data_IF_631103513754
#
_entry.id   IF_631103513754
#
_cell.length_a   1.000
_cell.length_b   1.000
_cell.length_c   1.000
_cell.angle_alpha   90.00
_cell.angle_beta   90.00
_cell.angle_gamma   90.00
#
_symmetry.space_group_name_H-M   'P 1'
#
loop_
_entity.id
_entity.type
_entity.pdbx_description
1 polymer ?
#
# COMPACT_ATOMS: atom_id res chain seq x y z
N UNK A 1 -14.52 -4.39 18.46
CA UNK A 1 -15.24 -4.22 17.43
C UNK A 1 -13.64 -2.55 17.21
N UNK A 2 -12.66 -3.58 16.29
CA UNK A 2 -11.82 -2.67 15.82
C UNK A 2 -11.90 -1.78 14.87
N UNK A 3 -11.60 -0.42 15.58
CA UNK A 3 -12.11 0.60 14.34
C UNK A 3 -10.74 0.54 13.28
N UNK A 4 -11.23 1.12 12.05
CA UNK A 4 -9.79 1.44 11.06
C UNK A 4 -9.56 2.98 11.23
N UNK A 5 -8.50 3.06 11.49
CA UNK A 5 -7.69 4.73 11.70
C UNK A 5 -6.88 4.59 10.77
N UNK A 6 -5.80 3.29 10.34
CA UNK A 6 -4.92 3.56 9.43
C UNK A 6 -4.64 2.46 8.48
N UNK A 7 -4.72 3.20 7.33
CA UNK A 7 -4.67 2.36 5.56
C UNK A 7 -3.63 1.95 5.41
N UNK A 8 -2.92 1.12 4.94
CA UNK A 8 -1.39 1.38 4.37
C UNK A 8 -1.83 0.30 3.11
N UNK A 9 -1.60 1.61 2.16
CA UNK A 9 -1.43 1.26 0.60
C UNK A 9 -0.48 0.26 0.52
N UNK A 10 -0.55 -0.50 -0.24
CA UNK A 10 0.61 -1.38 -0.89
C UNK A 10 0.86 -0.75 -2.23
N UNK A 11 1.48 -0.96 -3.27
CA UNK A 11 2.56 -0.72 -4.66
C UNK A 11 0.72 -1.09 -5.73
N UNK A 12 0.51 -1.32 -5.92
CA UNK A 12 -0.38 -1.92 -6.89
C UNK A 12 -1.10 -0.56 -6.65
N UNK A 13 -2.20 -0.50 -5.60
CA UNK A 13 -3.86 0.56 -6.00
C UNK A 13 -2.68 2.29 -6.40
N UNK A 14 -1.75 2.16 -5.10
CA UNK A 14 -0.86 3.81 -5.82
C UNK A 14 -0.58 3.54 -7.44
N UNK A 15 -0.23 2.78 -8.15
CA UNK A 15 0.02 2.35 -9.11
C UNK A 15 -0.95 2.76 -9.95
N UNK A 16 -2.00 2.29 -9.75
CA UNK A 16 -3.31 2.18 -10.36
C UNK A 16 -3.93 3.63 -10.42
N UNK A 17 -3.53 4.36 -9.21
CA UNK A 17 -4.46 5.47 -9.29
C UNK A 17 -3.60 6.55 -9.69
N UNK A 18 -2.49 6.32 -10.15
CA UNK A 18 -1.32 7.65 -10.58
C UNK A 18 -1.35 7.63 -11.99
N UNK A 19 -1.13 6.45 -12.67
CA UNK A 19 -0.72 5.84 -14.01
C UNK A 19 -2.17 6.20 -14.62
N UNK A 20 -3.45 5.70 -14.01
CA UNK A 20 -4.78 6.46 -14.30
C UNK A 20 -5.17 4.19 -15.18
N UNK A 21 -5.20 3.97 -14.46
CA UNK A 21 -5.49 2.47 -15.18
C UNK A 21 -6.94 2.19 -15.27
N UNK A 22 -6.86 1.96 -16.73
CA UNK A 22 -8.48 1.57 -17.44
C UNK A 22 -9.32 0.60 -16.32
N UNK A 23 -8.86 -0.29 -15.49
CA UNK A 23 -9.35 -1.60 -14.88
C UNK A 23 -9.92 -0.89 -13.74
N UNK A 24 -8.83 -0.33 -13.25
CA UNK A 24 -9.19 -0.36 -11.28
C UNK A 24 -9.00 1.31 -10.80
N UNK A 25 -8.49 2.30 -11.87
CA UNK A 25 -8.25 3.62 -11.28
C UNK A 25 -9.95 4.27 -10.54
N UNK A 26 -11.19 4.03 -11.00
CA UNK A 26 -12.22 4.33 -10.42
C UNK A 26 -12.45 3.44 -9.37
N UNK A 27 -12.05 2.32 -9.12
CA UNK A 27 -12.29 1.45 -8.03
C UNK A 27 -11.58 2.42 -7.19
N UNK A 28 -9.99 2.38 -7.03
CA UNK A 28 -8.77 2.77 -6.30
C UNK A 28 -9.48 4.19 -5.62
N UNK A 29 -9.76 5.43 -6.81
CA UNK A 29 -10.39 6.28 -6.48
C UNK A 29 -11.66 6.46 -5.29
N UNK A 30 -12.54 5.56 -5.54
CA UNK A 30 -13.77 5.13 -4.92
C UNK A 30 -13.40 4.95 -3.24
N UNK A 31 -12.58 4.18 -3.07
CA UNK A 31 -12.04 3.15 -2.40
C UNK A 31 -11.58 4.38 -1.06
N UNK A 32 -10.06 5.03 -1.74
CA UNK A 32 -9.33 6.11 -1.05
C UNK A 32 -10.15 7.08 -0.30
N UNK A 33 -11.03 7.88 -1.40
CA UNK A 33 -12.19 8.93 -1.01
C UNK A 33 -13.07 8.07 0.08
N UNK A 34 -13.81 7.17 -0.19
CA UNK A 34 -14.42 6.79 0.92
C UNK A 34 -13.93 6.54 2.62
N UNK A 35 -12.51 5.95 2.06
CA UNK A 35 -11.33 5.90 3.67
C UNK A 35 -11.59 7.45 4.13
N UNK A 36 -10.94 8.63 3.79
CA UNK A 36 -10.49 9.73 3.62
C UNK A 36 -11.64 10.41 4.34
N UNK A 37 -12.72 10.12 3.81
CA UNK A 37 -14.20 10.97 4.15
C UNK A 37 -14.40 10.54 5.26
N UNK A 38 -13.98 9.69 5.76
CA UNK A 38 -14.43 8.87 7.00
C UNK A 38 -13.25 9.14 8.26
N UNK A 39 -12.49 9.43 8.16
CA UNK A 39 -10.95 10.21 8.43
C UNK A 39 -9.85 9.49 8.78
N UNK A 40 -9.79 8.20 7.74
CA UNK A 40 -8.79 7.19 7.70
C UNK A 40 -7.54 7.80 7.53
N UNK A 41 -6.22 7.71 8.17
CA UNK A 41 -4.89 7.77 7.94
C UNK A 41 -4.23 6.51 6.51
N UNK A 42 -3.42 7.57 5.75
CA UNK A 42 -2.87 6.52 4.96
C UNK A 42 -1.62 6.55 5.20
N UNK A 43 -0.63 5.11 5.06
CA UNK A 43 0.34 4.78 5.33
C UNK A 43 0.71 4.00 4.45
N UNK A 44 2.39 4.26 3.71
CA UNK A 44 3.13 3.36 3.44
C UNK A 44 4.58 3.62 3.16
N UNK A 45 5.31 2.78 2.40
CA UNK A 45 6.78 2.56 2.56
C UNK A 45 7.78 3.54 1.32
N UNK A 46 8.61 2.93 2.00
CA UNK A 46 10.06 3.13 0.88
C UNK A 46 9.85 2.38 -0.79
N UNK A 47 9.16 1.44 -0.29
CA UNK A 47 9.38 -0.03 -1.12
C UNK A 47 8.12 0.68 -2.41
N UNK A 48 7.05 1.57 -2.08
CA UNK A 48 6.02 1.70 -2.59
C UNK A 48 6.80 2.65 -3.93
N UNK A 49 7.71 3.61 -3.20
CA UNK A 49 8.24 4.74 -4.38
C UNK A 49 9.15 3.99 -5.00
N UNK A 50 9.93 3.28 -4.68
CA UNK A 50 10.63 2.48 -5.54
C UNK A 50 10.24 1.08 -6.75
N UNK A 51 9.15 0.81 -5.94
CA UNK A 51 8.43 0.12 -7.08
C UNK A 51 7.56 1.31 -8.30
N UNK A 52 6.56 1.97 -7.72
CA UNK A 52 5.57 2.90 -8.28
C UNK A 52 6.99 3.91 -9.13
N UNK A 53 8.03 4.03 -9.06
CA UNK A 53 8.64 5.10 -9.58
C UNK A 53 9.33 4.49 -10.77
N UNK A 54 9.47 2.89 -10.86
CA UNK A 54 10.06 2.40 -12.05
C UNK A 54 9.64 2.75 -13.44
N UNK A 55 8.64 2.61 -14.07
CA UNK A 55 8.12 2.80 -15.11
C UNK A 55 8.19 4.07 -15.74
N UNK A 56 7.71 5.37 -14.73
CA UNK A 56 7.67 6.82 -14.97
C UNK A 56 9.53 7.20 -15.41
N UNK A 57 10.72 6.43 -14.86
CA UNK A 57 11.65 6.53 -14.92
C UNK A 57 12.23 5.71 -16.45
N UNK A 58 12.02 4.97 -16.75
CA UNK A 58 11.97 4.16 -17.90
C UNK A 58 11.42 4.72 -19.01
N UNK A 59 10.11 5.42 -18.92
CA UNK A 59 9.21 5.88 -19.90
C UNK A 59 9.56 7.56 -20.13
N UNK A 60 10.62 7.98 -19.51
CA UNK A 60 10.29 9.34 -19.06
C UNK A 60 9.41 10.40 -19.12
N UNK A 61 8.19 9.71 -18.36
CA UNK A 61 7.07 9.79 -17.90
C UNK A 61 6.83 10.88 -16.69
N UNK A 62 7.92 12.03 -16.82
CA UNK A 62 7.71 13.29 -15.70
C UNK A 62 6.34 13.35 -15.17
N UNK A 63 5.04 13.38 -16.28
CA UNK A 63 3.89 13.73 -15.53
C UNK A 63 3.43 12.45 -14.61
N UNK A 64 4.03 11.55 -14.69
CA UNK A 64 3.31 10.25 -13.64
C UNK A 64 4.35 10.50 -12.05
N UNK A 65 5.62 11.12 -12.57
CA UNK A 65 6.44 11.13 -11.13
C UNK A 65 6.13 12.39 -10.63
N UNK A 66 5.01 13.27 -11.25
CA UNK A 66 4.82 14.63 -10.31
C UNK A 66 3.26 13.96 -9.83
N UNK A 67 2.42 13.67 -10.45
CA UNK A 67 1.15 13.01 -9.60
C UNK A 67 1.08 11.69 -8.76
N UNK A 68 2.68 10.95 -8.97
CA UNK A 68 2.90 10.20 -7.62
C UNK A 68 3.16 11.18 -6.50
N UNK A 69 4.02 11.78 -6.74
CA UNK A 69 3.99 13.16 -5.30
C UNK A 69 3.09 13.79 -5.13
N UNK A 70 1.90 14.45 -6.08
CA UNK A 70 0.62 15.23 -5.64
C UNK A 70 -0.42 13.77 -4.83
N UNK A 71 -0.31 12.83 -4.98
CA UNK A 71 -0.70 12.19 -4.50
C UNK A 71 -0.61 11.54 -3.24
N UNK A 72 0.30 11.64 -2.64
CA UNK A 72 1.24 11.63 -1.18
C UNK A 72 0.66 12.73 -0.44
N UNK A 73 0.60 14.12 -1.23
CA UNK A 73 0.38 15.23 -0.54
C UNK A 73 -1.40 14.96 -0.20
N UNK A 74 -1.91 14.77 -1.21
CA UNK A 74 -3.55 14.73 -0.85
C UNK A 74 -4.07 14.13 -0.33
N UNK A 75 -3.93 12.76 -0.31
CA UNK A 75 -3.86 11.91 1.01
C UNK A 75 -2.96 12.04 1.83
N UNK A 76 -2.41 12.74 2.29
CA UNK A 76 -0.93 13.34 2.87
C UNK A 76 -0.98 11.29 3.67
N UNK A 77 -0.02 10.74 2.85
CA UNK A 77 0.24 9.75 3.14
C UNK A 77 1.69 9.39 4.29
N UNK A 78 1.39 8.70 5.47
CA UNK A 78 2.61 8.78 5.73
C UNK A 78 3.78 7.89 5.44
N UNK A 79 4.53 7.99 5.07
CA UNK A 79 5.59 6.52 4.70
C UNK A 79 6.51 6.17 5.80
N UNK A 80 6.13 5.10 6.05
CA UNK A 80 7.29 4.07 6.71
C UNK A 80 9.10 4.23 5.65
N UNK A 81 9.86 3.99 6.52
CA UNK A 81 11.45 4.16 6.54
C UNK A 81 12.16 3.06 6.69
N UNK A 82 12.43 2.28 5.81
CA UNK A 82 13.44 0.89 6.46
C UNK A 82 14.09 0.99 7.56
N UNK A 83 13.95 0.56 8.74
CA UNK A 83 14.53 0.36 9.89
C UNK A 83 14.65 -1.35 10.55
N UNK A 84 15.56 -1.74 11.13
CA UNK A 84 16.18 -2.73 11.68
C UNK A 84 14.93 -3.62 12.13
N UNK A 85 14.22 -3.20 12.61
CA UNK A 85 12.94 -3.79 13.58
C UNK A 85 12.19 -4.23 12.05
N UNK A 86 11.71 -3.27 11.21
CA UNK A 86 11.01 -3.73 10.35
C UNK A 86 11.33 -5.20 9.01
N UNK A 87 13.05 -4.42 8.76
CA UNK A 87 13.95 -5.71 8.05
C UNK A 87 13.52 -7.16 8.98
N UNK A 88 13.82 -7.31 10.08
CA UNK A 88 13.95 -8.38 11.47
C UNK A 88 12.52 -9.10 10.96
N UNK A 89 11.13 -8.22 11.29
CA UNK A 89 10.16 -8.69 11.36
C UNK A 89 9.40 -9.21 9.59
N UNK A 90 10.57 -8.48 8.19
CA UNK A 90 9.96 -9.09 7.16
C UNK A 90 10.79 -10.15 7.56
N UNK A 91 11.86 -10.75 7.75
CA UNK A 91 12.25 -12.04 8.06
C UNK A 91 11.88 -12.82 8.23
N UNK A 92 11.13 -12.44 9.71
CA UNK A 92 9.83 -13.47 10.18
C UNK A 92 8.62 -13.91 9.24
N UNK A 93 8.14 -12.99 9.04
CA UNK A 93 6.62 -12.94 8.06
C UNK A 93 7.08 -13.82 6.95
N UNK A 94 8.26 -13.55 6.52
CA UNK A 94 9.28 -14.84 5.31
C UNK A 94 9.21 -16.30 5.57
N UNK A 95 9.67 -16.20 6.78
CA UNK A 95 9.79 -17.67 7.95
C UNK A 95 8.62 -18.30 7.46
N UNK A 96 7.53 -17.79 7.99
CA UNK A 96 6.12 -18.17 8.37
C UNK A 96 5.10 -18.54 7.11
N UNK A 97 5.45 -17.60 6.05
CA UNK A 97 4.54 -17.68 4.98
C UNK A 97 5.64 -17.91 3.60
N UNK A 98 6.39 -18.87 3.41
CA UNK A 98 7.01 -18.90 2.52
C UNK A 98 6.72 -18.50 1.08
N UNK A 99 5.68 -18.64 0.75
CA UNK A 99 5.06 -17.97 -0.76
C UNK A 99 5.14 -16.73 -0.78
N UNK A 100 5.83 -16.17 0.26
CA UNK A 100 5.92 -14.41 0.01
C UNK A 100 6.85 -13.78 -0.56
N UNK A 101 6.82 -12.66 -1.16
CA UNK A 101 8.22 -12.47 -1.69
C UNK A 101 8.75 -11.50 -0.70
N UNK A 102 10.28 -10.75 -0.45
CA UNK A 102 10.86 -10.22 0.36
C UNK A 102 10.13 -9.07 -0.09
N UNK A 103 9.58 -8.09 -1.21
CA UNK A 103 9.23 -6.83 -1.21
C UNK A 103 7.74 -7.01 -0.45
N UNK A 104 6.91 -7.72 -0.99
CA UNK A 104 5.45 -7.99 0.09
C UNK A 104 5.96 -8.65 1.27
N UNK A 105 6.24 -9.01 2.40
CA UNK A 105 6.89 -8.78 3.42
C UNK A 105 7.58 -7.85 4.23
N UNK A 106 7.95 -7.24 3.44
CA UNK A 106 8.75 -5.24 3.50
C UNK A 106 7.26 -4.69 3.99
N UNK A 107 6.25 -5.19 3.03
CA UNK A 107 4.98 -3.96 3.21
C UNK A 107 4.41 -4.45 4.57
N UNK A 108 4.15 -5.89 4.48
CA UNK A 108 3.12 -6.09 5.60
C UNK A 108 3.79 -5.72 6.71
N UNK A 109 5.06 -6.16 7.21
CA UNK A 109 6.07 -5.52 8.28
C UNK A 109 5.62 -3.78 8.57
N UNK A 110 6.00 -3.40 7.47
CA UNK A 110 5.53 -1.70 7.67
C UNK A 110 4.09 -1.26 7.83
N UNK A 111 3.36 -2.18 7.65
CA UNK A 111 1.93 -1.49 7.68
C UNK A 111 2.01 -1.97 9.31
N UNK A 112 2.19 -3.27 10.14
CA UNK A 112 2.47 -3.79 11.49
C UNK A 112 3.24 -2.38 12.10
N UNK A 113 4.50 -2.29 11.52
CA UNK A 113 5.21 -1.00 12.19
C UNK A 113 4.40 0.58 12.09
N UNK A 114 3.81 0.55 11.35
CA UNK A 114 3.12 1.43 11.14
C UNK A 114 1.71 1.82 11.98
N UNK A 115 0.94 0.54 12.64
CA UNK A 115 -0.23 0.17 13.38
C UNK A 115 -1.25 0.88 12.63
N UNK A 116 -1.26 0.07 11.54
CA UNK A 116 -2.52 0.19 10.51
C UNK A 116 -3.51 -0.94 11.17
N UNK A 117 -4.37 -1.08 10.79
CA UNK A 117 -5.39 -1.65 10.67
C UNK A 117 -5.87 -2.73 9.70
N UNK A 118 -5.90 -1.75 8.42
CA UNK A 118 -6.06 -2.87 7.17
C UNK A 118 -4.88 -2.60 6.50
N UNK A 119 -5.02 -3.59 5.83
CA UNK A 119 -3.77 -3.10 4.14
C UNK A 119 -4.59 -3.82 2.83
N UNK A 120 -4.18 -2.56 2.16
CA UNK A 120 -5.06 -2.37 0.42
C UNK A 120 -4.06 -3.03 -0.04
N UNK A 121 -4.33 -3.76 -0.91
CA UNK A 121 -3.32 -4.47 -2.06
C UNK A 121 -4.66 -5.08 -3.47
N UNK A 122 -3.44 -5.90 -4.33
CA UNK A 122 -4.17 -6.47 -5.44
C UNK A 122 -3.87 -7.66 -5.25
N UNK A 123 -3.01 -8.16 -4.61
CA UNK A 123 -2.59 -9.16 -4.34
C UNK A 123 -3.36 -10.27 -3.36
N UNK A 124 -4.61 -11.37 -3.65
CA UNK A 124 -5.16 -12.01 -2.60
C UNK A 124 -4.38 -12.87 -2.23
N UNK A 125 -3.19 -13.64 -2.53
CA UNK A 125 -2.18 -13.89 -1.37
C UNK A 125 -1.68 -13.81 -0.08
N UNK A 126 -1.86 -12.10 -0.28
CA UNK A 126 -1.21 -11.16 0.96
C UNK A 126 -2.63 -11.58 1.92
N UNK A 127 -3.80 -11.74 1.72
CA UNK A 127 -4.58 -11.61 2.67
C UNK A 127 -4.69 -13.09 3.19
N UNK A 128 -3.78 -13.77 3.23
CA UNK A 128 -3.28 -14.65 4.45
C UNK A 128 -2.21 -14.48 5.88
N UNK A 129 -2.36 -13.14 5.37
CA UNK A 129 -1.48 -12.52 6.57
C UNK A 129 -2.31 -12.43 8.01
N UNK A 130 -2.24 -13.33 8.89
CA UNK A 130 -3.16 -12.68 9.83
C UNK A 130 -3.28 -11.54 10.50
N UNK A 131 -2.08 -11.50 11.08
CA UNK A 131 -1.69 -10.19 11.54
C UNK A 131 -2.25 -8.80 11.86
N UNK A 132 -2.78 -8.63 10.34
CA UNK A 132 -4.07 -7.56 10.32
C UNK A 132 -4.79 -7.83 9.31
N UNK A 133 -6.27 -6.84 9.12
CA UNK A 133 -7.19 -7.40 8.14
C UNK A 133 -6.54 -6.79 6.44
N UNK A 134 -6.51 -7.49 5.89
CA UNK A 134 -6.19 -7.20 4.43
C UNK A 134 -7.57 -7.43 3.50
N UNK A 135 -7.33 -6.29 2.36
CA UNK A 135 -8.26 -6.67 1.57
C UNK A 135 -7.67 -5.96 0.18
N UNK A 136 -8.44 -6.64 -0.80
CA UNK A 136 -7.84 -6.49 -2.19
C UNK A 136 -9.28 -5.28 -3.03
N UNK A 137 -8.58 -4.71 -3.56
CA UNK A 137 -9.29 -3.49 -4.60
C UNK A 137 -10.61 -4.04 -5.00
N UNK A 138 -11.02 -5.08 -5.30
CA UNK A 138 -12.38 -5.56 -5.71
C UNK A 138 -13.07 -5.90 -4.66
N UNK A 139 -12.61 -6.37 -3.77
CA UNK A 139 -13.52 -6.89 -2.33
C UNK A 139 -13.04 -5.97 -1.46
N UNK A 140 -12.91 -4.90 -1.38
CA UNK A 140 -12.97 -3.42 -0.70
C UNK A 140 -14.70 -3.00 -0.44
N UNK A 141 -14.71 -3.24 0.73
CA UNK A 141 -16.21 -2.57 1.36
C UNK A 141 -16.16 -2.04 2.54
N UNK A 142 -17.18 -0.79 2.69
CA UNK A 142 -16.83 -0.08 3.94
C UNK A 142 -17.71 -0.33 4.76
#
# INVERSE_FOLDING_TARGET
MNEIRRVFLDTAPVIYYVQRNEIFFEKVKNALNTLNDSGVRFVSSDVTTAEACVYPYRLGRRDWLETFDKFLNIFRVEMMHSTDEIARKTARIRAEYPSFKTMDSFQLASAVAGDCQLFLTNDKRLCQFKELKCCTIDSFEL
#
